data_IF_202812078319
#
_entry.id   IF_202812078319
#
_cell.length_a   1.000
_cell.length_b   1.000
_cell.length_c   1.000
_cell.angle_alpha   90.00
_cell.angle_beta   90.00
_cell.angle_gamma   90.00
#
_symmetry.space_group_name_H-M   'P 1'
#
loop_
_entity.id
_entity.type
_entity.pdbx_description
1 polymer ?
#
# COMPACT_ATOMS: atom_id res chain seq x y z
N UNK A 1 4.84 8.47 -14.39
CA UNK A 1 5.38 7.81 -12.86
C UNK A 1 4.21 8.62 -11.99
N UNK A 2 3.95 7.62 -11.07
CA UNK A 2 2.77 7.84 -10.31
C UNK A 2 3.32 8.12 -8.59
N UNK A 3 4.22 7.27 -8.64
CA UNK A 3 5.33 7.73 -7.20
C UNK A 3 6.50 8.25 -7.75
N UNK A 4 6.68 9.58 -7.23
CA UNK A 4 7.84 10.42 -7.68
C UNK A 4 8.47 10.25 -6.50
N UNK A 5 9.84 11.10 -6.60
CA UNK A 5 11.08 10.94 -5.52
C UNK A 5 10.79 11.26 -3.68
N UNK A 6 9.61 12.34 -3.89
CA UNK A 6 9.34 12.19 -2.80
C UNK A 6 8.42 11.68 -1.83
N UNK A 7 7.51 11.07 -3.04
CA UNK A 7 6.72 9.95 -2.54
C UNK A 7 7.11 8.84 -1.70
N UNK A 8 8.29 8.19 -2.85
CA UNK A 8 9.13 7.26 -2.69
C UNK A 8 9.61 7.40 -1.37
N UNK A 9 10.66 8.53 -1.36
CA UNK A 9 10.99 8.96 0.01
C UNK A 9 9.97 8.94 1.61
N UNK A 10 8.83 9.18 1.41
CA UNK A 10 7.98 8.99 2.39
C UNK A 10 7.19 7.30 2.37
N UNK A 11 6.95 6.18 1.27
CA UNK A 11 6.72 5.05 1.68
C UNK A 11 7.85 4.58 2.03
N UNK A 12 9.12 4.53 1.48
CA UNK A 12 10.46 3.61 2.54
C UNK A 12 10.86 4.61 3.73
N UNK A 13 10.80 5.90 3.64
CA UNK A 13 11.03 5.73 5.40
C UNK A 13 9.81 5.68 6.14
N UNK A 14 8.34 5.33 5.92
CA UNK A 14 7.45 4.82 6.49
C UNK A 14 7.98 3.80 7.30
N UNK A 15 7.63 3.95 8.72
CA UNK A 15 7.80 2.61 9.65
C UNK A 15 7.33 1.32 9.15
N UNK A 16 5.79 1.54 8.78
CA UNK A 16 5.17 0.31 8.52
C UNK A 16 3.91 1.51 7.26
N UNK A 17 3.40 0.39 6.47
CA UNK A 17 2.64 0.74 5.81
C UNK A 17 1.25 0.29 5.82
N UNK A 18 0.38 0.91 5.55
CA UNK A 18 -1.56 0.43 5.83
C UNK A 18 -1.83 0.26 4.41
N UNK A 19 -2.35 -1.24 4.38
CA UNK A 19 -2.88 -1.48 2.83
C UNK A 19 -4.73 -1.93 3.68
N UNK A 20 -5.38 -1.31 2.55
CA UNK A 20 -6.98 -1.25 2.32
C UNK A 20 -7.29 -2.01 1.30
N UNK A 21 -8.07 -2.98 1.63
CA UNK A 21 -8.73 -4.04 0.66
C UNK A 21 -9.79 -3.56 1.11
N UNK A 22 -11.31 -4.39 0.00
CA UNK A 22 -12.41 -4.63 0.31
C UNK A 22 -13.15 -5.77 0.39
N UNK A 23 -13.81 -6.44 1.13
CA UNK A 23 -14.28 -7.73 1.35
C UNK A 23 -15.40 -7.62 0.75
N UNK A 24 -16.20 -8.86 0.27
CA UNK A 24 -17.46 -9.43 -0.94
C UNK A 24 -18.40 -8.01 -0.35
N UNK A 25 -18.63 -8.33 0.90
CA UNK A 25 -19.85 -7.53 1.80
C UNK A 25 -19.53 -5.76 1.05
N UNK A 26 -18.54 -5.46 0.84
CA UNK A 26 -18.23 -4.07 0.76
C UNK A 26 -17.35 -3.37 2.31
N UNK A 27 -17.04 -4.07 2.92
CA UNK A 27 -16.73 -3.54 4.21
C UNK A 27 -15.07 -3.11 4.07
N UNK A 28 -14.61 -1.81 4.46
CA UNK A 28 -13.12 -1.74 4.22
C UNK A 28 -12.54 -2.95 5.28
N UNK A 29 -11.64 -3.54 4.78
CA UNK A 29 -10.18 -4.25 5.59
C UNK A 29 -9.02 -3.51 5.14
N UNK A 30 -8.72 -3.01 6.45
CA UNK A 30 -7.49 -2.34 6.77
C UNK A 30 -6.07 -3.32 7.33
N UNK A 31 -5.39 -3.03 7.27
CA UNK A 31 -4.13 -4.06 7.56
C UNK A 31 -2.87 -2.93 7.54
N UNK A 32 -1.86 -3.10 8.60
CA UNK A 32 -0.57 -2.95 9.05
C UNK A 32 0.19 -3.69 8.47
N UNK A 33 1.20 -3.66 7.71
CA UNK A 33 2.56 -4.35 6.99
C UNK A 33 3.74 -3.34 7.63
N UNK A 34 4.60 -4.34 7.24
CA UNK A 34 6.26 -3.74 7.45
C UNK A 34 6.25 -2.89 6.33
N UNK A 35 7.83 -2.32 6.25
CA UNK A 35 8.37 -1.77 5.30
C UNK A 35 7.74 -2.14 4.05
N UNK A 36 7.89 -1.08 3.25
CA UNK A 36 7.28 -0.99 1.81
C UNK A 36 9.01 -0.64 0.84
N UNK A 37 9.11 -1.33 -0.12
CA UNK A 37 10.07 -1.24 -1.33
C UNK A 37 9.63 -0.28 -2.14
N UNK A 38 9.94 0.55 -2.65
CA UNK A 38 9.76 1.23 -4.20
C UNK A 38 10.04 0.87 -5.10
N UNK A 39 9.55 0.31 -6.28
CA UNK A 39 9.75 -0.32 -7.48
C UNK A 39 9.18 0.79 -8.80
N UNK A 40 9.55 1.38 -9.53
CA UNK A 40 8.63 2.09 -10.62
C UNK A 40 7.76 2.60 -9.48
N UNK A 41 6.35 2.26 -10.70
CA UNK A 41 5.17 2.66 -10.28
C UNK A 41 4.50 1.35 -8.68
N UNK A 42 5.23 0.50 -8.40
CA UNK A 42 4.74 -0.47 -7.58
C UNK A 42 5.67 -0.22 -6.06
N UNK A 43 4.51 -0.57 -5.11
CA UNK A 43 5.11 -0.91 -3.55
C UNK A 43 5.02 -2.39 -3.20
N UNK A 44 5.86 -2.81 -2.76
CA UNK A 44 6.47 -4.03 -2.41
C UNK A 44 6.55 -4.39 -1.05
N UNK A 45 6.30 -5.47 -0.30
CA UNK A 45 6.19 -5.36 1.05
C UNK A 45 6.25 -6.86 1.71
N UNK A 46 6.23 -7.40 2.49
CA UNK A 46 5.91 -8.61 2.91
C UNK A 46 4.10 -8.75 3.77
N UNK A 47 3.79 -10.06 2.90
CA UNK A 47 2.29 -10.76 3.72
C UNK A 47 2.96 -11.72 4.06
N UNK A 48 2.60 -12.10 5.50
CA UNK A 48 2.29 -13.84 6.11
C UNK A 48 1.35 -14.32 5.75
N UNK A 49 0.36 -14.79 6.89
CA UNK A 49 -1.11 -15.91 6.91
C UNK A 49 -2.15 -14.16 6.61
N UNK A 50 -2.03 -13.33 5.77
CA UNK A 50 -3.14 -12.64 5.68
C UNK A 50 -3.78 -13.06 4.37
N UNK A 51 -4.71 -13.77 5.26
CA UNK A 51 -5.98 -14.93 4.19
C UNK A 51 -6.82 -13.76 3.56
N UNK A 52 -7.72 -12.94 4.81
CA UNK A 52 -8.78 -12.45 3.80
C UNK A 52 -8.21 -11.27 3.37
N UNK A 53 -6.90 -10.41 3.36
CA UNK A 53 -6.30 -9.58 2.56
C UNK A 53 -6.40 -10.43 0.93
N UNK A 54 -5.67 -11.52 0.70
CA UNK A 54 -5.27 -12.76 0.20
C UNK A 54 -7.05 -13.13 -0.32
N UNK A 55 -7.89 -13.05 -0.43
CA UNK A 55 -9.50 -13.63 -0.67
C UNK A 55 -10.24 -12.73 -1.09
N UNK A 56 -10.13 -11.33 0.02
CA UNK A 56 -10.53 -9.99 -0.95
C UNK A 56 -9.68 -9.56 -2.06
N UNK A 57 -8.48 -9.64 -2.95
CA UNK A 57 -7.80 -9.54 -3.45
C UNK A 57 -8.03 -10.30 -5.03
N UNK A 58 -8.33 -11.53 -4.44
CA UNK A 58 -8.61 -12.47 -5.42
C UNK A 58 -10.23 -11.89 -6.13
N UNK A 59 -10.68 -11.35 -5.42
CA UNK A 59 -12.44 -10.63 -6.03
C UNK A 59 -12.25 -9.66 -6.23
N UNK A 60 -11.75 -8.53 -5.50
CA UNK A 60 -11.23 -7.18 -6.40
C UNK A 60 -9.89 -7.16 -5.73
N UNK A 61 -9.20 -6.62 -6.93
CA UNK A 61 -7.57 -6.44 -7.04
C UNK A 61 -7.50 -4.90 -6.57
N UNK A 62 -8.51 -4.02 -6.47
CA UNK A 62 -8.56 -2.42 -6.05
C UNK A 62 -8.17 -2.57 -4.46
N UNK A 63 -6.88 -1.68 -4.41
CA UNK A 63 -6.48 -1.39 -2.95
C UNK A 63 -6.00 0.00 -2.60
N UNK A 64 -5.84 0.52 -1.58
CA UNK A 64 -5.09 1.81 -0.81
C UNK A 64 -4.20 1.53 -0.28
N UNK A 65 -2.88 1.79 -0.40
CA UNK A 65 -1.92 1.97 0.66
C UNK A 65 -1.69 3.54 1.01
N UNK A 66 -1.53 3.46 2.51
CA UNK A 66 -1.02 4.84 3.11
C UNK A 66 0.35 4.88 4.00
N UNK A 67 1.33 5.85 3.47
CA UNK A 67 2.62 6.19 3.80
C UNK A 67 2.79 7.17 4.85
N UNK A 68 3.38 7.38 6.13
CA UNK A 68 3.18 8.61 6.58
C UNK A 68 4.56 8.32 7.51
N UNK A 69 5.29 9.37 7.68
CA UNK A 69 6.63 9.72 8.43
C UNK A 69 7.01 11.04 8.77
N UNK A 70 7.24 11.75 9.78
CA UNK A 70 7.90 12.37 10.38
C UNK A 70 8.57 13.28 10.51
N UNK A 71 9.70 12.33 9.50
CA UNK A 71 11.24 13.20 8.88
C UNK A 71 11.03 14.86 8.58
N UNK A 72 11.66 15.55 9.04
CA UNK A 72 11.57 17.14 8.24
C UNK A 72 9.68 17.72 8.37
N UNK A 73 9.15 17.21 9.21
CA UNK A 73 7.76 17.33 9.26
C UNK A 73 6.77 16.19 8.97
N UNK A 74 5.82 16.34 9.48
CA UNK A 74 4.36 15.14 8.99
C UNK A 74 4.15 15.13 7.40
N UNK A 75 4.37 14.04 7.02
CA UNK A 75 3.77 14.15 5.53
C UNK A 75 3.49 12.94 5.37
N UNK A 76 2.23 12.75 4.27
CA UNK A 76 1.44 11.57 4.45
C UNK A 76 0.93 11.33 2.73
N UNK A 77 1.26 10.40 2.15
CA UNK A 77 0.28 9.99 0.72
C UNK A 77 -0.44 8.66 1.02
N UNK A 78 -1.52 8.90 0.23
CA UNK A 78 -2.68 7.43 -0.10
C UNK A 78 -2.71 7.25 -1.30
N UNK A 79 -2.24 6.39 -1.59
CA UNK A 79 -1.96 5.17 -3.22
C UNK A 79 -3.36 4.67 -3.75
N UNK A 80 -3.83 4.76 -5.11
CA UNK A 80 -4.57 4.08 -4.83
C UNK A 80 -4.24 3.23 -6.00
N UNK A 81 -4.91 2.11 -6.45
CA UNK A 81 -4.08 0.50 -7.21
C UNK A 81 -5.37 -0.30 -7.15
N UNK A 82 -3.80 -1.04 -7.86
CA UNK A 82 -4.18 -2.49 -7.54
C UNK A 82 -3.15 -3.37 -6.87
N UNK A 83 -3.36 -4.51 -6.80
CA UNK A 83 -2.67 -5.39 -5.71
C UNK A 83 -2.87 -6.82 -5.79
N UNK A 84 -1.73 -7.89 -5.76
CA UNK A 84 -1.39 -8.88 -5.99
C UNK A 84 -0.52 -9.65 -4.96
N UNK A 85 -1.25 -11.04 -4.25
CA UNK A 85 -0.04 -11.31 -3.41
C UNK A 85 0.77 -12.64 -4.24
N UNK A 86 2.03 -12.54 -4.68
CA UNK A 86 2.56 -13.06 -5.26
C UNK A 86 3.80 -13.64 -3.72
N UNK A 87 3.98 -15.23 -3.73
CA UNK A 87 4.31 -15.72 -2.89
C UNK A 87 4.30 -15.13 -1.22
N UNK A 88 5.03 -15.01 -0.65
CA UNK A 88 5.36 -14.22 0.85
C UNK A 88 5.61 -12.57 0.64
N UNK A 89 5.23 -12.23 -0.34
CA UNK A 89 4.61 -10.74 -1.14
C UNK A 89 3.84 -10.24 -1.58
N UNK A 90 3.31 -9.25 -1.04
CA UNK A 90 2.07 -8.41 -1.64
C UNK A 90 2.57 -7.13 -2.50
N UNK A 91 2.57 -7.26 -4.02
CA UNK A 91 3.54 -6.17 -4.72
C UNK A 91 1.95 -5.41 -5.52
N UNK A 92 1.78 -4.11 -4.79
CA UNK A 92 1.26 -3.47 -5.33
C UNK A 92 1.42 -2.03 -6.41
N UNK A 93 0.29 -1.91 -7.42
CA UNK A 93 0.56 -1.19 -8.24
C UNK A 93 -0.06 0.14 -8.66
N UNK A 94 0.71 1.42 -8.08
CA UNK A 94 0.02 2.98 -8.11
C UNK A 94 -0.58 3.50 -9.13
N UNK A 95 -1.72 3.69 -8.98
CA UNK A 95 -2.63 4.97 -10.34
C UNK A 95 -2.61 5.86 -10.38
N UNK A 96 -3.17 6.62 -9.02
CA UNK A 96 -3.25 7.84 -8.52
C UNK A 96 -2.07 7.91 -6.78
N UNK A 97 -2.27 9.18 -6.50
CA UNK A 97 -1.61 9.22 -5.38
C UNK A 97 -2.12 10.98 -4.93
N UNK A 98 -2.60 10.78 -3.74
CA UNK A 98 -2.84 11.94 -3.02
C UNK A 98 -2.15 12.90 -1.96
N UNK A 99 -1.71 13.76 -1.27
CA UNK A 99 -1.23 14.45 -0.66
C UNK A 99 -1.99 14.41 1.05
N UNK A 100 -1.75 13.81 1.94
CA UNK A 100 -3.02 13.41 3.26
C UNK A 100 -2.78 14.70 4.04
N UNK A 101 -1.43 15.22 3.98
CA UNK A 101 -0.23 16.19 5.07
C UNK A 101 0.65 16.89 4.27
#
# INVERSE_FOLDING_TARGET
MIINDEIKAVIEGSAFITLVTVGADGTPHPIIAGKGEVSGDQVIFGIYKMEVTQKNLKTNDKAWIVGAMKDGGPKGYRLAGTAKAAGKQLIFTAQTADAMI
#
